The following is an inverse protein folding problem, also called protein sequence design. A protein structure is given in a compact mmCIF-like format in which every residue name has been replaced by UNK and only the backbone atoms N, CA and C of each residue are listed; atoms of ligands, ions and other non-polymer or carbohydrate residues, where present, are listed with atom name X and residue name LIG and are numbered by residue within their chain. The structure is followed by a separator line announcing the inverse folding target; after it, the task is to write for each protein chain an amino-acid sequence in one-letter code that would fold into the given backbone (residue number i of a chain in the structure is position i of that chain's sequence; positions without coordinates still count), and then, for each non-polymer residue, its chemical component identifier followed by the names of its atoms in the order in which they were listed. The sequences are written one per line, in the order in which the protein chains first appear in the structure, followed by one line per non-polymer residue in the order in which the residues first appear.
data_IF_137222799572
#
_entry.id   IF_137222799572
#
_cell.length_a   1.000
_cell.length_b   1.000
_cell.length_c   1.000
_cell.angle_alpha   90.00
_cell.angle_beta   90.00
_cell.angle_gamma   90.00
#
_symmetry.space_group_name_H-M   'P 1'
#
loop_
_entity.id
_entity.type
_entity.pdbx_description
1 polymer ?
#
# COMPACT_ATOMS: atom_id res chain seq x y z
N UNK A 1 8.92 1.33 -5.54
CA UNK A 1 9.41 0.76 -5.11
C UNK A 1 9.81 0.71 -4.23
N UNK A 2 9.71 1.78 -2.77
CA UNK A 2 9.97 2.49 -1.56
C UNK A 2 8.86 1.55 -0.42
N UNK A 3 8.08 1.31 -1.33
CA UNK A 3 6.54 0.06 -0.42
C UNK A 3 6.60 -1.00 -0.52
N UNK A 4 7.51 -1.59 -1.51
CA UNK A 4 7.50 -2.82 -1.74
C UNK A 4 8.51 -3.70 -1.01
N UNK A 5 8.30 -4.36 0.04
CA UNK A 5 9.08 -4.69 1.19
C UNK A 5 8.98 -6.38 1.38
N UNK A 6 10.00 -7.15 0.69
CA UNK A 6 9.64 -8.31 1.17
C UNK A 6 9.51 -9.09 2.10
N UNK A 7 8.77 -10.03 2.67
CA UNK A 7 8.49 -10.46 4.16
C UNK A 7 8.26 -11.69 3.73
N UNK A 8 9.19 -12.67 4.58
CA UNK A 8 9.63 -14.39 5.14
C UNK A 8 8.58 -14.80 6.15
N UNK A 9 7.89 -15.28 6.09
CA UNK A 9 7.31 -16.18 7.11
C UNK A 9 7.36 -17.89 7.40
N UNK A 10 7.06 -18.15 8.36
CA UNK A 10 7.91 -19.59 8.91
C UNK A 10 6.70 -20.27 9.96
N UNK A 11 6.05 -20.75 9.40
CA UNK A 11 4.93 -22.50 10.71
C UNK A 11 5.20 -23.37 9.66
N UNK A 12 5.73 -24.51 11.33
CA UNK A 12 5.50 -25.79 10.69
C UNK A 12 4.16 -26.09 10.79
N UNK A 13 4.21 -26.79 9.66
CA UNK A 13 2.41 -27.93 9.38
C UNK A 13 1.51 -26.66 9.06
N UNK A 14 1.74 -25.01 8.75
CA UNK A 14 0.60 -24.42 8.45
C UNK A 14 1.08 -23.56 7.68
N UNK A 15 2.31 -23.15 6.80
CA UNK A 15 2.56 -22.01 5.78
C UNK A 15 3.37 -22.92 4.76
N UNK A 16 3.30 -23.99 3.94
CA UNK A 16 4.29 -24.52 2.54
C UNK A 16 5.25 -23.57 2.58
N UNK A 17 6.13 -24.71 2.59
CA UNK A 17 7.30 -24.64 2.39
C UNK A 17 7.88 -24.09 0.69
N UNK A 18 8.97 -23.36 0.86
CA UNK A 18 9.01 -22.42 -0.87
C UNK A 18 7.89 -22.08 -1.55
N UNK A 19 6.91 -21.46 -1.40
CA UNK A 19 5.81 -21.12 -1.79
C UNK A 19 5.88 -19.30 -1.85
N UNK A 20 5.91 -18.75 -2.62
CA UNK A 20 6.07 -17.39 -2.96
C UNK A 20 4.21 -16.95 -3.01
N UNK A 21 4.16 -15.80 -2.36
CA UNK A 21 2.91 -15.13 -2.63
C UNK A 21 3.28 -13.84 -3.24
N UNK A 22 2.44 -13.61 -3.90
CA UNK A 22 2.66 -12.08 -4.83
C UNK A 22 1.14 -11.48 -5.09
N UNK A 23 0.36 -11.90 -4.11
CA UNK A 23 -1.18 -11.34 -3.28
C UNK A 23 -0.46 -9.45 -2.88
N UNK A 24 -1.53 -8.71 -2.86
CA UNK A 24 -1.55 -7.20 -1.79
C UNK A 24 -1.52 -7.80 -0.67
N UNK A 25 -0.66 -7.49 0.37
CA UNK A 25 -0.75 -7.95 2.00
C UNK A 25 0.32 -6.55 2.30
N UNK A 26 0.09 -6.14 3.60
CA UNK A 26 0.26 -5.12 4.42
C UNK A 26 0.84 -5.46 6.11
N UNK A 27 1.66 -4.71 6.40
CA UNK A 27 2.05 -4.94 7.70
C UNK A 27 0.52 -4.93 9.02
N UNK A 28 -0.24 -4.12 8.51
CA UNK A 28 -1.53 -3.77 8.91
C UNK A 28 -2.75 -5.07 9.19
N UNK A 29 -1.59 -6.18 8.01
CA UNK A 29 -3.12 -6.94 8.27
C UNK A 29 -2.40 -8.47 9.27
N UNK A 30 -1.45 -8.11 9.95
CA UNK A 30 -0.88 -8.89 10.72
C UNK A 30 -1.79 -9.26 11.90
N UNK A 31 -2.23 -7.88 12.91
CA UNK A 31 -3.36 -8.03 13.87
C UNK A 31 -4.87 -8.60 12.97
N UNK A 32 -5.02 -8.43 12.64
CA UNK A 32 -6.64 -9.45 12.16
C UNK A 32 -5.90 -10.80 11.96
N UNK A 33 -4.93 -10.86 11.20
CA UNK A 33 -4.50 -12.65 11.13
C UNK A 33 -4.15 -13.31 12.53
N UNK A 34 -3.56 -12.83 13.33
CA UNK A 34 -3.78 -13.06 14.26
C UNK A 34 -4.27 -13.62 15.08
N UNK A 35 -5.66 -12.70 15.27
CA UNK A 35 -6.45 -12.31 15.76
C UNK A 35 -7.54 -13.54 15.51
N UNK A 36 -7.71 -13.90 14.44
CA UNK A 36 -8.20 -15.09 13.43
C UNK A 36 -7.78 -16.25 13.98
N UNK A 37 -6.27 -16.30 14.20
CA UNK A 37 -5.65 -17.75 14.32
C UNK A 37 -6.01 -18.23 15.61
N UNK A 38 -5.81 -17.29 16.86
CA UNK A 38 -5.89 -17.65 18.35
C UNK A 38 -7.38 -17.63 18.52
N UNK A 39 -8.41 -17.00 17.38
CA UNK A 39 -9.66 -17.27 17.98
C UNK A 39 -10.11 -15.71 18.74
N UNK A 40 -9.04 -15.31 18.69
CA UNK A 40 -9.46 -13.89 19.50
C UNK A 40 -10.53 -12.86 18.82
N UNK A 41 -11.05 -11.79 19.71
CA UNK A 41 -11.87 -10.99 18.49
C UNK A 41 -11.11 -9.92 18.40
N UNK A 42 -11.98 -8.92 17.26
CA UNK A 42 -11.31 -7.80 17.06
C UNK A 42 -12.31 -6.85 17.55
N UNK A 43 -11.02 -5.51 17.53
CA UNK A 43 -12.05 -4.49 18.31
C UNK A 43 -13.06 -3.54 17.26
N UNK A 44 -14.48 -3.43 18.31
CA UNK A 44 -15.61 -2.88 17.74
C UNK A 44 -15.65 -1.89 16.74
N UNK A 45 -14.68 -1.07 16.75
CA UNK A 45 -14.27 -0.11 15.86
C UNK A 45 -13.29 -0.52 14.56
N UNK A 46 -13.23 0.40 13.43
CA UNK A 46 -13.48 0.13 11.98
C UNK A 46 -11.36 -0.08 12.24
N UNK A 47 -11.23 -1.09 11.81
CA UNK A 47 -9.51 -1.51 11.91
C UNK A 47 -9.69 -1.37 9.86
N UNK A 48 -8.25 -1.24 9.31
CA UNK A 48 -8.42 -1.28 7.87
C UNK A 48 -6.86 -2.57 7.35
N UNK A 49 -6.89 -3.66 8.53
CA UNK A 49 -5.71 -4.62 8.15
C UNK A 49 -7.20 -5.88 7.45
N UNK A 50 -6.83 -6.39 6.96
CA UNK A 50 -7.45 -7.93 6.69
C UNK A 50 -6.76 -9.04 6.69
N UNK A 51 -7.29 -10.26 7.33
CA UNK A 51 -6.96 -11.41 7.70
C UNK A 51 -6.46 -11.94 6.16
N UNK A 52 -5.20 -12.10 6.19
CA UNK A 52 -4.44 -12.88 4.84
C UNK A 52 -4.10 -14.26 5.55
N UNK A 53 -4.69 -14.85 6.44
CA UNK A 53 -4.76 -16.83 6.85
C UNK A 53 -4.39 -17.47 5.47
N UNK A 54 -5.39 -17.27 4.50
CA UNK A 54 -5.41 -18.04 3.35
C UNK A 54 -4.65 -17.92 2.33
N UNK A 55 -3.62 -16.75 2.25
CA UNK A 55 -2.13 -16.67 1.97
C UNK A 55 -1.09 -17.08 2.61
N UNK A 56 -1.07 -17.19 3.29
CA UNK A 56 -0.16 -18.00 4.46
C UNK A 56 -0.23 -19.61 4.44
N UNK A 57 -1.72 -19.66 4.35
CA UNK A 57 -1.83 -21.63 3.98
C UNK A 57 -1.42 -21.35 2.09
N UNK A 58 -0.95 -20.37 1.30
CA UNK A 58 -0.69 -20.75 -0.20
C UNK A 58 -1.77 -20.83 -0.92
N UNK A 59 -3.09 -20.54 -0.26
CA UNK A 59 -4.16 -20.81 -1.46
C UNK A 59 -4.05 -19.51 -2.08
N UNK A 60 -5.08 -19.60 -3.16
CA UNK A 60 -4.58 -18.21 -4.58
C UNK A 60 -5.85 -17.02 -3.85
N UNK A 61 -6.54 -16.83 -2.88
CA UNK A 61 -6.90 -15.92 -1.68
C UNK A 61 -6.05 -14.38 -2.43
N UNK A 62 -7.36 -13.11 -2.49
CA UNK A 62 -7.02 -12.02 -2.54
C UNK A 62 -7.79 -11.11 -1.53
N UNK A 63 -7.74 -11.20 -0.29
CA UNK A 63 -9.00 -10.41 0.82
C UNK A 63 -8.70 -9.02 1.02
N UNK A 64 -7.79 -8.26 0.48
CA UNK A 64 -7.40 -7.21 -0.03
C UNK A 64 -7.29 -7.07 -1.85
N UNK A 65 -8.76 -5.93 -1.82
CA UNK A 65 -8.72 -5.61 -3.45
C UNK A 65 -7.44 -4.39 -3.95
N UNK A 66 -7.76 -3.57 -3.10
CA UNK A 66 -7.05 -1.82 -2.95
C UNK A 66 -6.38 -1.88 -2.07
N UNK A 67 -5.47 -0.64 -2.09
CA UNK A 67 -4.57 -0.20 -1.07
C UNK A 67 -4.27 1.29 -1.24
N UNK A 68 -4.40 2.09 -0.08
CA UNK A 68 -3.87 3.49 -0.19
C UNK A 68 -3.10 4.02 0.53
N UNK A 69 -2.32 4.52 -0.20
CA UNK A 69 -0.96 4.64 0.16
C UNK A 69 -0.67 6.00 0.80
N UNK A 70 -0.74 6.41 2.25
CA UNK A 70 -0.73 7.43 2.91
C UNK A 70 0.65 7.38 3.89
N UNK A 71 1.02 8.75 3.48
CA UNK A 71 2.33 9.40 4.01
C UNK A 71 2.17 10.62 4.66
N UNK A 72 3.61 11.05 5.39
CA UNK A 72 3.78 11.75 6.57
C UNK A 72 2.41 12.14 7.53
N UNK A 73 1.83 13.58 7.29
CA UNK A 73 0.68 13.87 8.07
C UNK A 73 -0.40 13.70 7.43
N UNK A 74 -1.15 12.63 7.33
CA UNK A 74 -2.46 11.86 6.25
C UNK A 74 -2.37 12.95 4.64
N UNK A 75 -1.54 12.35 4.15
CA UNK A 75 -1.09 12.59 2.09
C UNK A 75 -1.59 11.29 1.77
N UNK A 76 -2.68 11.32 1.01
CA UNK A 76 -3.04 10.46 0.19
C UNK A 76 -2.35 10.64 -1.11
N UNK A 77 -0.79 9.57 -1.17
CA UNK A 77 -0.28 10.19 -2.55
C UNK A 77 0.15 8.84 -3.58
N UNK A 78 -0.95 7.35 -3.15
CA UNK A 78 -1.23 6.85 -4.36
C UNK A 78 -2.32 5.82 -4.33
N UNK A 79 -3.18 5.34 -4.54
CA UNK A 79 -3.94 4.24 -4.50
C UNK A 79 -3.16 2.66 -5.75
N UNK A 80 -3.87 1.41 -5.31
CA UNK A 80 -3.33 0.60 -6.12
C UNK A 80 -4.51 -0.57 -5.85
N UNK A 81 -4.69 -0.61 -6.84
CA UNK A 81 -5.81 -1.82 -6.96
C UNK A 81 -5.09 -3.63 -8.18
N UNK A 82 -5.33 -4.32 -7.93
CA UNK A 82 -4.71 -5.36 -8.19
C UNK A 82 -2.89 -4.88 -8.75
N UNK A 83 -2.77 -5.20 -9.84
CA UNK A 83 -1.47 -4.79 -10.31
C UNK A 83 -1.37 -2.94 -10.84
N UNK A 84 -2.01 -1.95 -10.73
CA UNK A 84 -2.54 -0.93 -11.17
C UNK A 84 -1.99 -0.14 -10.01
N UNK A 85 -1.24 1.05 -10.08
CA UNK A 85 -0.98 2.02 -9.29
C UNK A 85 -1.50 3.22 -9.63
N UNK A 86 -2.30 4.65 -9.15
CA UNK A 86 -2.11 5.66 -9.25
C UNK A 86 -1.40 6.37 -8.59
N UNK A 87 -0.15 7.45 -9.02
CA UNK A 87 0.15 8.36 -8.26
C UNK A 87 -0.79 9.71 -8.11
N UNK A 88 -0.75 10.32 -7.16
CA UNK A 88 -1.79 11.62 -6.94
C UNK A 88 -0.59 12.59 -6.90
N UNK A 89 -0.82 14.04 -7.21
CA UNK A 89 0.02 14.65 -7.18
C UNK A 89 0.70 15.27 -6.17
N UNK A 90 2.17 14.85 -5.47
CA UNK A 90 2.51 15.06 -4.65
C UNK A 90 4.34 15.62 -4.78
N UNK A 91 4.91 16.01 -3.43
CA UNK A 91 6.09 16.44 -3.19
C UNK A 91 6.87 15.17 -2.42
N UNK A 92 7.67 14.16 -3.26
CA UNK A 92 8.22 13.21 -2.92
C UNK A 92 9.78 13.56 -2.75
N UNK A 93 10.83 12.78 -2.00
CA UNK A 93 12.04 12.28 -2.38
C UNK A 93 12.55 11.40 -3.26
N UNK A 94 13.89 11.45 -4.38
CA UNK A 94 14.08 10.47 -5.16
C UNK A 94 15.52 10.51 -4.83
N UNK A 95 16.19 8.97 -4.85
CA UNK A 95 17.18 8.54 -5.10
C UNK A 95 17.86 8.48 -6.20
N UNK A 96 16.57 8.54 -7.35
CA UNK A 96 16.98 8.11 -8.59
C UNK A 96 18.54 9.08 -9.14
N UNK A 97 19.42 7.68 -9.69
CA UNK A 97 21.00 8.07 -9.94
C UNK A 97 21.41 9.07 -9.02
N UNK A 98 21.45 8.40 -7.94
CA UNK A 98 22.06 8.54 -6.58
C UNK A 98 22.57 7.73 -6.05
N UNK A 99 23.72 7.76 -5.78
CA UNK A 99 25.17 6.48 -5.23
C UNK A 99 24.86 6.49 -3.91
N UNK A 100 24.54 5.47 -3.25
CA UNK A 100 24.66 5.37 -1.71
C UNK A 100 26.08 5.71 -1.37
N UNK A 101 25.77 6.02 0.15
CA UNK A 101 26.87 6.35 0.98
C UNK A 101 27.39 4.52 1.53
N UNK A 102 28.75 4.64 2.31
CA UNK A 102 28.71 3.37 3.13
C UNK A 102 27.95 3.37 4.22
N UNK A 103 28.57 2.35 4.48
CA UNK A 103 27.17 1.45 5.92
C UNK A 103 25.73 2.05 5.70
N UNK A 104 25.54 1.65 5.05
CA UNK A 104 23.75 1.24 4.54
C UNK A 104 23.39 3.05 4.51
N UNK A 105 23.96 4.29 4.54
CA UNK A 105 23.75 5.79 4.70
C UNK A 105 23.45 5.60 3.25
N UNK A 106 21.87 6.59 3.04
CA UNK A 106 21.77 7.03 1.55
C UNK A 106 22.36 7.87 1.03
N UNK A 107 22.85 8.33 -0.24
CA UNK A 107 23.11 9.50 -0.58
C UNK A 107 22.37 10.57 -0.34
N UNK A 108 22.79 11.37 -1.12
CA UNK A 108 21.81 13.01 -1.13
C UNK A 108 20.56 12.66 -1.91
N UNK A 109 19.56 13.16 -1.41
CA UNK A 109 17.75 12.89 -2.47
C UNK A 109 17.52 14.43 -2.89
N UNK A 110 17.11 14.25 -4.12
CA UNK A 110 16.62 15.41 -4.54
C UNK A 110 14.86 15.64 -4.39
N UNK A 111 14.39 16.67 -3.76
CA UNK A 111 12.64 17.03 -4.51
C UNK A 111 12.59 16.57 -5.91
N UNK A 112 11.29 15.74 -5.98
CA UNK A 112 10.71 15.80 -7.33
C UNK A 112 9.18 16.00 -6.71
N UNK A 113 8.71 16.86 -8.07
CA UNK A 113 7.28 16.86 -7.79
C UNK A 113 6.76 15.68 -8.73
N UNK A 114 5.73 14.86 -8.47
CA UNK A 114 5.01 13.64 -9.30
C UNK A 114 3.71 14.50 -9.51
N UNK A 115 3.25 13.89 -11.06
CA UNK A 115 1.60 14.41 -11.57
C UNK A 115 1.27 13.11 -10.58
N UNK A 116 -0.19 13.52 -11.72
CA UNK A 116 -0.94 12.19 -12.01
C UNK A 116 -0.53 11.05 -12.91
N UNK A 117 -0.03 10.18 -12.16
CA UNK A 117 0.88 9.27 -13.08
C UNK A 117 -0.13 7.76 -13.04
N UNK A 118 0.11 6.54 -13.88
CA UNK A 118 -0.28 5.39 -13.77
C UNK A 118 0.46 4.37 -14.13
N UNK A 119 0.66 3.47 -13.57
CA UNK A 119 1.39 2.42 -13.74
C UNK A 119 1.09 1.11 -13.58
N UNK A 120 1.73 0.06 -14.23
CA UNK A 120 1.13 -1.35 -14.13
C UNK A 120 2.17 -1.97 -13.55
N UNK A 121 2.06 -2.93 -12.60
CA UNK A 121 3.37 -3.23 -11.40
C UNK A 121 3.58 -4.33 -11.89
N UNK A 122 3.17 -4.91 -12.51
CA UNK A 122 3.58 -6.42 -13.19
C UNK A 122 4.94 -6.38 -14.08
N UNK A 123 4.04 -5.23 -15.27
CA UNK A 123 5.15 -5.15 -16.13
C UNK A 123 5.99 -4.31 -15.76
N UNK A 124 6.09 -3.49 -14.86
CA UNK A 124 6.87 -2.22 -14.46
C UNK A 124 6.83 -1.77 -13.10
N UNK A 125 7.37 -3.07 -12.59
CA UNK A 125 7.51 -2.81 -10.77
C UNK A 125 8.35 -1.69 -10.20
N UNK A 126 9.27 -0.89 -11.15
CA UNK A 126 10.15 0.31 -10.81
C UNK A 126 9.03 1.64 -11.21
N UNK A 127 7.93 1.83 -11.61
CA UNK A 127 7.41 2.45 -12.05
C UNK A 127 7.93 3.88 -12.66
N UNK A 128 8.56 3.50 -13.82
CA UNK A 128 9.42 3.74 -14.93
C UNK A 128 8.56 4.30 -16.07
N UNK A 129 7.35 3.83 -16.34
CA UNK A 129 6.88 4.01 -17.81
C UNK A 129 5.30 4.76 -17.40
N UNK A 130 5.11 5.96 -17.06
CA UNK A 130 3.39 6.43 -17.07
C UNK A 130 2.50 5.72 -18.50
N UNK A 131 1.66 5.49 -18.06
CA UNK A 131 0.96 4.60 -18.84
C UNK A 131 -0.70 5.12 -19.34
N UNK A 132 -0.87 6.73 -18.07
CA UNK A 132 -2.29 6.93 -17.82
C UNK A 132 -3.02 7.31 -19.32
N UNK A 133 -2.05 7.81 -20.09
CA UNK A 133 -3.11 7.83 -21.41
C UNK A 133 -3.03 6.67 -21.98
N UNK A 134 -2.79 5.86 -21.76
CA UNK A 134 -3.49 4.58 -22.31
C UNK A 134 -4.08 3.81 -21.74
N UNK A 135 -4.70 3.97 -20.44
CA UNK A 135 -5.41 3.51 -19.99
C UNK A 135 -6.40 4.45 -18.98
N UNK A 136 -7.23 5.73 -19.77
CA UNK A 136 -7.68 6.24 -18.67
C UNK A 136 -9.02 6.07 -17.82
N UNK A 137 -9.85 4.59 -18.35
CA UNK A 137 -10.67 3.77 -17.80
C UNK A 137 -10.26 3.43 -16.34
N UNK A 138 -9.08 3.07 -16.47
CA UNK A 138 -8.86 2.54 -15.44
C UNK A 138 -8.28 3.86 -14.23
N UNK A 139 -7.42 4.50 -14.58
CA UNK A 139 -6.98 5.75 -13.67
C UNK A 139 -8.33 6.17 -13.42
N UNK A 140 -9.61 6.52 -14.05
CA UNK A 140 -10.80 6.96 -13.61
C UNK A 140 -11.44 6.30 -12.14
N UNK A 141 -10.87 5.18 -12.61
CA UNK A 141 -11.39 3.79 -11.44
C UNK A 141 -10.28 4.03 -10.16
N UNK A 142 -9.36 4.08 -10.13
CA UNK A 142 -8.42 4.59 -9.13
C UNK A 142 -8.48 5.66 -8.43
N UNK A 143 -8.96 6.52 -9.40
CA UNK A 143 -9.18 7.89 -8.70
C UNK A 143 -10.92 7.98 -7.97
N UNK A 144 -11.68 7.22 -8.66
CA UNK A 144 -12.75 7.14 -7.91
C UNK A 144 -12.34 6.44 -6.53
N UNK A 145 -11.58 5.18 -5.95
CA UNK A 145 -11.37 4.49 -5.01
C UNK A 145 -10.46 5.83 -3.94
N UNK A 146 -9.63 6.69 -4.99
CA UNK A 146 -9.13 8.43 -4.32
C UNK A 146 -9.92 8.54 -3.36
N UNK A 147 -11.35 9.44 -4.04
CA UNK A 147 -12.20 10.27 -3.68
C UNK A 147 -12.83 9.00 -2.50
N UNK A 148 -13.36 8.12 -2.58
CA UNK A 148 -13.69 7.60 -1.57
C UNK A 148 -12.75 7.43 -0.08
N UNK A 149 -11.29 7.46 -0.39
CA UNK A 149 -10.35 7.49 0.64
C UNK A 149 -10.37 8.83 1.21
N UNK A 150 -10.01 10.00 0.63
CA UNK A 150 -10.56 11.43 1.03
C UNK A 150 -12.24 11.45 1.72
N UNK A 151 -12.56 11.14 1.30
CA UNK A 151 -14.06 11.36 2.42
C UNK A 151 -14.04 10.27 3.50
N UNK A 152 -13.54 9.07 3.61
CA UNK A 152 -13.32 8.21 4.69
C UNK A 152 -12.66 8.80 5.82
N UNK A 153 -10.92 8.80 5.31
CA UNK A 153 -10.11 9.33 6.39
C UNK A 153 -8.93 10.96 6.02
N UNK A 154 -9.78 11.28 4.51
CA UNK A 154 -9.19 12.42 4.14
C UNK A 154 -7.95 12.61 3.78
N UNK A 155 -7.46 14.09 3.30
CA UNK A 155 -6.41 14.18 2.51
C UNK A 155 -5.77 15.32 2.97
N UNK A 156 -4.65 15.49 3.40
CA UNK A 156 -3.89 17.15 4.05
C UNK A 156 -3.51 17.41 2.09
N UNK A 157 -3.00 16.50 1.64
CA UNK A 157 -2.50 17.74 0.18
C UNK A 157 -3.91 17.97 -0.28
N UNK A 158 -4.96 18.02 -0.21
CA UNK A 158 -6.50 18.18 -0.84
C UNK A 158 -6.92 19.66 0.50
N UNK A 159 -6.81 19.45 1.37
CA UNK A 159 -7.44 20.21 2.51
C UNK A 159 -8.68 19.69 3.51
N UNK A 160 -9.28 17.92 2.37
CA UNK A 160 -10.33 17.69 3.25
C UNK A 160 -10.09 16.81 3.98
N UNK A 161 -11.27 17.11 5.52
CA UNK A 161 -11.08 16.16 6.45
C UNK A 161 -11.90 15.01 6.15
N UNK A 162 -11.55 13.69 6.59
CA UNK A 162 -12.12 12.76 7.03
C UNK A 162 -13.39 12.60 7.62
N UNK A 163 -14.55 11.96 7.34
CA UNK A 163 -15.52 11.80 7.97
C UNK A 163 -15.47 10.36 9.18
N UNK A 164 -14.27 9.42 9.28
CA UNK A 164 -14.44 8.26 9.81
C UNK A 164 -12.55 8.13 9.94
N UNK A 165 -12.19 9.15 10.52
CA UNK A 165 -10.78 8.83 10.97
C UNK A 165 -10.67 8.31 12.37
N UNK A 166 -9.39 7.20 11.75
CA UNK A 166 -9.41 6.30 13.12
C UNK A 166 -8.20 6.87 14.24
N UNK A 167 -9.42 7.22 15.45
CA UNK A 167 -8.55 7.77 16.50
C UNK A 167 -6.94 7.01 16.81
N UNK A 168 -5.70 7.69 17.23
CA UNK A 168 -4.46 7.10 17.90
C UNK A 168 -5.09 6.56 19.25
N UNK A 169 -4.07 5.32 19.29
CA UNK A 169 -4.70 4.26 20.53
C UNK A 169 -4.02 5.67 21.86
N UNK A 170 -4.82 5.10 23.07
CA UNK A 170 -4.73 6.04 24.48
C UNK A 170 -4.45 4.96 25.00
N UNK A 171 -3.46 5.46 26.00
CA UNK A 171 -2.98 4.07 27.15
C UNK A 171 -4.45 5.00 28.02
#
# INVERSE_FOLDING_TARGET
GGQRVPTVMMWKNFIPEGKIASQLSSAIDIFPTLANIVGGNLPSHKIDGVDITEIMEGKESSPRDHFFYYYGNNNLEAVRKDNWKLLLPHSSRSYKGVLPKNNGYPGPYKRIETGLELYNLRRDPGEEYDVIRLYPEIADELMNLAENARKDMGDNLTGRKGLNLREHGKL
#
